data_IF_200954755735
#
_entry.id   IF_200954755735
#
_cell.length_a   1.000
_cell.length_b   1.000
_cell.length_c   1.000
_cell.angle_alpha   90.00
_cell.angle_beta   90.00
_cell.angle_gamma   90.00
#
_symmetry.space_group_name_H-M   'P 1'
#
loop_
_entity.id
_entity.type
_entity.pdbx_description
1 polymer ?
#
# COMPACT_ATOMS: atom_id res chain seq x y z
N UNK A 1 41.02 15.40 43.77
CA UNK A 1 41.16 15.37 42.78
C UNK A 1 39.59 14.61 42.15
N UNK A 2 38.46 15.67 42.18
CA UNK A 2 37.39 15.26 41.77
C UNK A 2 37.53 15.05 40.22
N UNK A 3 37.34 13.98 39.58
CA UNK A 3 37.24 14.00 38.30
C UNK A 3 35.72 14.18 37.06
N UNK A 4 35.85 15.36 37.02
CA UNK A 4 34.73 16.32 35.71
C UNK A 4 34.73 14.82 34.95
N UNK A 5 33.09 14.24 34.80
CA UNK A 5 32.60 13.69 34.55
C UNK A 5 32.05 14.27 33.36
N UNK A 6 32.73 14.29 32.56
CA UNK A 6 31.92 15.11 30.96
C UNK A 6 31.65 14.45 30.56
N UNK A 7 29.62 14.97 31.11
CA UNK A 7 28.66 14.45 30.39
C UNK A 7 28.69 14.85 28.76
N UNK A 8 28.81 13.71 27.54
CA UNK A 8 28.92 14.10 26.49
C UNK A 8 27.49 14.32 26.05
N UNK A 9 27.20 15.31 25.79
CA UNK A 9 26.41 16.46 25.54
C UNK A 9 25.81 15.23 23.85
N UNK A 10 24.77 14.82 24.53
CA UNK A 10 23.94 13.91 23.11
C UNK A 10 23.30 15.24 22.07
N UNK A 11 24.24 15.03 21.05
CA UNK A 11 23.82 15.78 19.97
C UNK A 11 23.02 14.95 19.22
N UNK A 12 21.89 15.05 19.01
CA UNK A 12 20.88 14.36 17.96
C UNK A 12 21.11 14.65 16.71
N UNK A 13 21.51 13.68 15.82
CA UNK A 13 21.66 13.48 14.27
C UNK A 13 20.17 13.55 13.44
N UNK A 14 20.00 13.83 12.81
CA UNK A 14 18.01 14.12 12.27
C UNK A 14 17.96 14.43 10.54
N UNK A 15 17.38 13.49 9.96
CA UNK A 15 16.92 13.59 8.51
C UNK A 15 16.21 14.52 8.09
N UNK A 16 16.40 15.55 7.82
CA UNK A 16 15.24 16.44 7.42
C UNK A 16 14.88 16.80 5.93
N UNK A 17 13.26 16.82 5.44
CA UNK A 17 13.13 16.93 4.27
C UNK A 17 11.88 18.06 4.24
N UNK A 18 12.28 18.35 2.40
CA UNK A 18 10.88 19.53 2.57
C UNK A 18 9.73 18.94 2.58
N UNK A 19 8.48 19.81 3.37
CA UNK A 19 7.30 19.72 3.76
C UNK A 19 6.72 19.19 2.09
N UNK A 20 6.00 17.65 2.38
CA UNK A 20 5.17 16.68 1.21
C UNK A 20 6.30 16.72 0.43
N UNK A 21 7.24 15.69 0.74
CA UNK A 21 8.22 15.16 0.24
C UNK A 21 9.39 14.05 0.80
N UNK A 22 9.34 12.93 0.25
CA UNK A 22 9.56 11.83 0.75
C UNK A 22 11.65 12.03 0.21
N UNK A 23 12.00 12.38 -0.87
CA UNK A 23 13.22 12.44 -1.39
C UNK A 23 13.89 13.98 -1.30
N UNK A 24 15.02 13.55 -1.36
CA UNK A 24 16.33 14.64 -1.14
C UNK A 24 16.70 14.95 0.42
N UNK A 25 16.24 13.92 1.09
CA UNK A 25 16.50 14.28 2.93
C UNK A 25 17.67 14.52 3.02
N UNK A 26 18.18 15.80 3.84
CA UNK A 26 19.38 16.25 4.37
C UNK A 26 19.59 15.56 5.17
N UNK A 27 20.74 15.57 6.13
CA UNK A 27 21.08 15.24 7.53
C UNK A 27 21.82 16.47 7.97
N UNK A 28 21.35 16.59 9.74
CA UNK A 28 21.36 17.99 10.28
C UNK A 28 22.25 17.31 11.73
N UNK A 29 23.07 17.98 12.30
CA UNK A 29 23.40 17.55 14.26
C UNK A 29 22.16 19.04 14.01
N UNK A 30 21.08 18.40 15.55
CA UNK A 30 20.28 19.04 15.93
C UNK A 30 21.28 20.09 17.19
N UNK A 31 21.04 21.15 16.90
CA UNK A 31 21.77 22.39 17.60
C UNK A 31 20.60 22.56 19.32
N UNK A 32 21.24 23.70 20.12
CA UNK A 32 20.17 23.58 21.24
C UNK A 32 19.24 24.61 21.16
N UNK A 33 19.24 24.98 20.14
CA UNK A 33 18.28 26.23 19.26
C UNK A 33 17.78 26.17 18.01
N UNK A 34 16.06 26.13 18.12
CA UNK A 34 15.37 26.19 17.25
C UNK A 34 15.81 26.71 15.91
N UNK A 35 16.25 28.15 16.62
CA UNK A 35 16.00 29.03 15.24
C UNK A 35 18.13 28.94 14.49
N UNK A 36 18.50 28.49 15.48
CA UNK A 36 19.77 27.97 14.63
C UNK A 36 19.55 26.89 13.94
N UNK A 37 18.89 25.77 14.57
CA UNK A 37 18.49 24.76 13.71
C UNK A 37 17.98 25.11 12.08
N UNK A 38 16.84 26.04 12.07
CA UNK A 38 15.86 26.41 10.93
C UNK A 38 16.93 27.31 9.86
N UNK A 39 17.51 27.83 10.57
CA UNK A 39 18.56 28.62 9.99
C UNK A 39 19.21 27.63 9.29
N UNK A 40 20.48 26.72 9.69
CA UNK A 40 21.10 25.73 9.13
C UNK A 40 20.27 25.13 7.50
N UNK A 41 18.75 25.08 8.31
CA UNK A 41 18.19 23.81 6.65
C UNK A 41 17.62 24.80 5.90
N UNK A 42 17.47 25.91 6.15
CA UNK A 42 16.81 27.22 4.89
C UNK A 42 18.29 27.41 4.21
N UNK A 43 19.71 27.57 4.67
CA UNK A 43 20.84 27.43 3.71
C UNK A 43 20.87 26.42 3.04
N UNK A 44 20.88 25.07 3.43
CA UNK A 44 20.88 24.03 3.02
C UNK A 44 19.90 23.77 2.04
N UNK A 45 18.54 24.13 2.43
CA UNK A 45 17.97 23.59 0.86
C UNK A 45 17.61 24.79 0.39
N UNK A 46 17.62 26.05 0.13
CA UNK A 46 17.49 27.29 -0.20
C UNK A 46 15.95 27.72 0.01
N UNK A 47 15.42 27.71 1.11
CA UNK A 47 14.04 27.48 1.57
C UNK A 47 14.19 29.07 2.29
N UNK A 48 12.87 29.59 2.97
CA UNK A 48 12.45 30.35 3.64
C UNK A 48 12.19 29.22 4.98
N UNK A 49 12.76 28.57 5.50
CA UNK A 49 12.54 27.94 6.94
C UNK A 49 11.69 28.40 7.91
N UNK A 50 10.83 28.13 8.43
CA UNK A 50 10.02 28.15 9.32
C UNK A 50 8.76 27.73 10.45
N UNK A 51 8.49 26.46 10.06
CA UNK A 51 8.47 25.38 10.79
C UNK A 51 9.46 24.20 10.83
N UNK A 52 8.89 22.93 11.46
CA UNK A 52 9.28 21.78 11.80
C UNK A 52 7.97 20.95 12.19
N UNK A 53 7.91 19.85 11.43
CA UNK A 53 7.11 19.10 12.00
C UNK A 53 7.59 17.53 12.20
N UNK A 54 7.23 16.73 13.05
CA UNK A 54 7.19 15.45 12.58
C UNK A 54 6.92 14.70 11.96
N UNK A 55 6.84 13.51 11.42
CA UNK A 55 6.60 12.60 10.00
C UNK A 55 4.89 12.17 10.87
N UNK A 56 4.53 12.11 12.31
CA UNK A 56 3.32 12.54 12.42
C UNK A 56 2.20 13.80 12.17
N UNK A 57 3.38 14.82 12.06
CA UNK A 57 2.63 15.93 11.61
C UNK A 57 2.43 16.92 13.07
N UNK A 58 3.00 16.56 14.31
CA UNK A 58 3.49 17.24 15.60
C UNK A 58 4.37 18.52 15.22
N UNK A 59 4.25 19.48 15.48
CA UNK A 59 4.94 20.48 15.30
C UNK A 59 5.91 20.00 16.35
N UNK A 60 7.38 20.93 16.19
CA UNK A 60 8.30 21.05 16.83
C UNK A 60 8.99 22.58 17.14
N UNK A 61 8.50 22.67 18.32
CA UNK A 61 8.68 24.60 19.34
C UNK A 61 10.32 23.91 19.78
N UNK A 62 10.54 22.79 20.46
CA UNK A 62 11.77 22.61 21.09
C UNK A 62 12.72 21.35 21.06
N UNK A 63 13.97 21.67 20.50
CA UNK A 63 15.14 20.83 19.91
C UNK A 63 15.30 19.97 20.65
N UNK A 64 15.01 19.65 22.24
CA UNK A 64 14.88 19.01 23.25
C UNK A 64 14.33 18.03 22.86
N UNK A 65 13.20 17.81 22.65
CA UNK A 65 12.03 16.77 22.16
C UNK A 65 12.46 16.02 20.69
N UNK A 66 13.63 16.21 19.99
CA UNK A 66 14.11 15.73 19.06
C UNK A 66 14.61 14.62 19.37
N UNK A 67 14.51 12.93 19.01
CA UNK A 67 15.63 12.04 18.84
C UNK A 67 16.58 11.93 17.90
N UNK A 68 17.16 11.08 17.86
CA UNK A 68 18.43 10.91 17.44
C UNK A 68 17.67 9.77 16.21
N UNK A 69 18.23 10.23 15.05
CA UNK A 69 17.92 9.72 13.98
C UNK A 69 16.19 9.81 13.72
N UNK A 70 15.70 11.05 13.79
CA UNK A 70 14.52 11.31 13.86
C UNK A 70 14.05 11.50 12.24
N UNK A 71 13.05 11.68 12.08
CA UNK A 71 12.61 12.37 10.69
C UNK A 71 11.70 13.28 10.52
N UNK A 72 12.35 14.53 10.02
CA UNK A 72 11.45 15.78 10.36
C UNK A 72 11.23 16.75 9.04
N UNK A 73 10.44 17.43 9.10
CA UNK A 73 9.97 17.82 7.90
C UNK A 73 9.57 19.05 7.77
N UNK A 74 10.48 20.31 6.98
CA UNK A 74 10.67 21.56 6.93
C UNK A 74 9.29 22.34 6.18
N UNK A 75 8.86 23.55 6.52
CA UNK A 75 8.06 24.50 5.75
C UNK A 75 8.12 25.75 5.84
N UNK A 76 7.47 26.78 5.09
CA UNK A 76 7.81 27.44 5.05
C UNK A 76 6.88 28.82 5.22
N UNK A 77 6.06 27.87 6.52
CA UNK A 77 5.12 28.43 7.01
C UNK A 77 3.67 27.56 6.61
N UNK A 78 3.38 26.84 5.82
CA UNK A 78 2.41 26.16 5.46
C UNK A 78 2.16 25.13 6.34
N UNK A 79 1.18 24.79 6.89
CA UNK A 79 0.83 23.29 7.51
C UNK A 79 1.44 21.95 7.50
N UNK A 80 1.76 21.17 8.41
CA UNK A 80 2.47 19.71 7.40
C UNK A 80 1.48 19.05 6.72
N UNK A 81 2.11 18.75 5.26
CA UNK A 81 1.75 18.15 4.29
C UNK A 81 2.79 16.73 4.65
N UNK A 82 1.62 15.43 4.67
CA UNK A 82 2.62 14.31 4.70
C UNK A 82 2.87 13.72 3.60
N UNK A 83 3.89 13.38 3.55
CA UNK A 83 5.10 13.20 2.12
C UNK A 83 4.07 11.80 1.03
N UNK A 84 4.38 12.02 0.19
CA UNK A 84 3.31 11.06 -0.89
C UNK A 84 3.48 9.63 -0.65
N UNK A 85 4.57 9.11 0.06
CA UNK A 85 4.99 7.90 0.48
C UNK A 85 4.48 7.66 2.45
N UNK A 86 4.08 8.76 2.99
CA UNK A 86 2.96 8.10 4.10
C UNK A 86 1.53 9.50 4.41
N UNK A 87 0.91 9.79 3.17
CA UNK A 87 -0.25 9.73 2.55
C UNK A 87 -0.85 8.74 2.78
N UNK A 88 -2.11 8.29 3.39
CA UNK A 88 -2.63 7.05 3.23
C UNK A 88 -2.83 6.38 1.63
N UNK A 89 -1.79 5.19 1.26
CA UNK A 89 -1.39 5.14 -0.31
C UNK A 89 -3.08 5.15 -1.20
N UNK A 90 -2.50 6.54 -1.67
CA UNK A 90 -3.72 6.32 -3.07
C UNK A 90 -3.72 4.55 -3.37
N UNK A 91 -4.92 4.27 -3.47
CA UNK A 91 -5.29 2.90 -4.22
C UNK A 91 -4.86 2.34 -4.84
N UNK A 92 -3.95 1.78 -4.68
CA UNK A 92 -2.70 1.21 -5.79
C UNK A 92 -4.06 0.28 -6.90
N UNK A 93 -4.69 1.43 -7.83
CA UNK A 93 -5.71 0.69 -8.29
C UNK A 93 -5.16 -0.34 -9.92
N UNK A 94 -5.05 -1.79 -10.02
CA UNK A 94 -4.83 -2.84 -10.75
C UNK A 94 -6.34 -2.62 -12.10
N UNK A 95 -5.85 -2.57 -12.83
CA UNK A 95 -6.95 -2.85 -14.36
C UNK A 95 -6.62 -4.87 -14.58
N UNK A 96 -7.46 -5.04 -14.53
CA UNK A 96 -7.67 -6.97 -15.31
C UNK A 96 -8.21 -6.84 -16.26
N UNK A 97 -8.05 -7.69 -17.58
CA UNK A 97 -8.84 -7.86 -18.26
C UNK A 97 -9.28 -9.33 -18.93
N UNK A 98 -10.25 -9.76 -18.61
CA UNK A 98 -10.50 -11.09 -18.44
C UNK A 98 -11.51 -11.55 -19.66
N UNK A 99 -10.61 -12.36 -19.97
CA UNK A 99 -11.49 -12.79 -21.64
C UNK A 99 -12.12 -11.91 -22.32
N UNK A 100 -11.45 -10.45 -22.16
CA UNK A 100 -12.22 -8.94 -23.11
C UNK A 100 -12.88 -7.94 -22.34
N UNK A 101 -13.43 -8.80 -20.57
CA UNK A 101 -13.69 -7.52 -19.89
C UNK A 101 -12.99 -6.93 -18.96
N UNK A 102 -12.99 -5.44 -18.84
CA UNK A 102 -11.96 -5.35 -17.93
C UNK A 102 -13.11 -4.88 -16.46
N UNK A 103 -11.93 -5.21 -15.52
CA UNK A 103 -12.06 -5.51 -14.23
C UNK A 103 -11.02 -4.21 -13.50
N UNK A 104 -11.94 -2.82 -12.87
CA UNK A 104 -10.89 -2.08 -11.86
C UNK A 104 -11.09 -2.95 -10.48
N UNK A 105 -9.58 -2.65 -10.27
CA UNK A 105 -9.87 -3.39 -8.45
C UNK A 105 -8.18 -2.91 -7.75
N UNK A 106 -7.75 -2.89 -6.22
CA UNK A 106 -6.80 -2.06 -5.44
C UNK A 106 -6.12 -4.03 -5.60
N UNK A 107 -4.53 -3.58 -5.51
CA UNK A 107 -3.39 -4.58 -4.97
C UNK A 107 -4.01 -4.99 -4.31
N UNK A 108 -4.59 -4.64 -3.27
CA UNK A 108 -5.28 -4.79 -1.81
C UNK A 108 -6.42 -6.21 -1.96
N UNK A 109 -7.23 -5.58 -2.56
CA UNK A 109 -8.05 -6.60 -2.64
C UNK A 109 -7.72 -8.23 -3.36
N UNK A 110 -6.52 -8.10 -4.16
CA UNK A 110 -5.91 -8.97 -5.13
C UNK A 110 -4.91 -9.98 -4.26
N UNK A 111 -4.16 -9.34 -3.03
CA UNK A 111 -3.69 -10.05 -2.11
C UNK A 111 -3.64 -9.98 -0.87
N UNK A 112 -5.26 -9.62 -0.16
CA UNK A 112 -5.32 -9.65 1.06
C UNK A 112 -6.18 -11.14 1.93
N UNK A 113 -7.21 -11.35 0.87
CA UNK A 113 -7.64 -12.31 1.40
C UNK A 113 -7.07 -13.98 0.89
N UNK A 114 -6.59 -13.78 0.00
CA UNK A 114 -5.91 -15.46 -0.44
C UNK A 114 -4.57 -15.38 -1.20
N UNK A 115 -3.53 -14.77 0.07
CA UNK A 115 -2.03 -14.10 -0.32
C UNK A 115 -1.22 -15.53 -1.28
N UNK A 116 -2.01 -16.71 -1.12
CA UNK A 116 -1.23 -18.12 -1.60
C UNK A 116 -1.86 -18.05 -3.05
N UNK A 117 -3.18 -17.60 -3.64
CA UNK A 117 -3.25 -17.27 -5.09
C UNK A 117 -2.79 -16.87 -5.59
N UNK A 118 -3.29 -17.63 -7.14
CA UNK A 118 -2.14 -16.90 -8.29
C UNK A 118 -2.22 -15.18 -8.25
N UNK A 119 -3.44 -14.80 -7.83
CA UNK A 119 -3.28 -13.01 -7.92
C UNK A 119 -3.18 -12.54 -6.78
N UNK A 120 -3.08 -12.84 -6.30
CA UNK A 120 -2.17 -13.30 -4.63
C UNK A 120 -0.38 -12.62 -4.66
N UNK A 121 -0.02 -14.03 -5.50
CA UNK A 121 1.17 -13.99 -5.57
C UNK A 121 1.61 -12.85 -7.10
N UNK A 122 0.90 -12.85 -7.75
CA UNK A 122 1.04 -12.07 -8.82
C UNK A 122 1.19 -10.48 -8.81
N UNK A 123 0.39 -10.26 -7.29
CA UNK A 123 0.59 -8.54 -6.85
C UNK A 123 1.28 -8.23 -5.72
N UNK A 124 1.68 -9.75 -5.03
CA UNK A 124 2.42 -9.11 -3.70
C UNK A 124 3.61 -8.23 -3.72
N UNK A 125 4.01 -7.76 -2.31
CA UNK A 125 4.97 -6.79 -2.40
C UNK A 125 6.34 -7.44 -3.11
N UNK A 126 7.79 -6.82 -3.84
CA UNK A 126 8.65 -7.80 -4.07
C UNK A 126 8.75 -8.60 -5.33
N UNK A 127 7.31 -8.34 -5.71
CA UNK A 127 6.88 -9.43 -7.03
C UNK A 127 7.44 -8.10 -7.97
N UNK A 128 8.37 -7.70 -8.95
CA UNK A 128 8.90 -7.00 -9.76
C UNK A 128 8.89 -7.06 -11.06
N UNK A 129 7.55 -7.42 -11.29
CA UNK A 129 6.39 -7.70 -12.61
C UNK A 129 7.16 -9.09 -12.98
N UNK A 130 7.91 -9.91 -12.52
CA UNK A 130 9.03 -10.29 -12.85
C UNK A 130 8.28 -12.02 -12.89
N UNK A 131 7.36 -12.48 -11.91
CA UNK A 131 6.67 -13.37 -11.46
C UNK A 131 6.10 -13.89 -12.52
N UNK A 132 5.01 -13.20 -13.34
CA UNK A 132 4.38 -13.74 -14.58
C UNK A 132 4.39 -12.56 -15.80
N UNK A 133 5.09 -12.72 -16.80
CA UNK A 133 5.17 -11.90 -18.15
C UNK A 133 3.60 -11.64 -18.77
N UNK A 134 2.54 -11.45 -17.74
CA UNK A 134 1.19 -11.21 -18.09
C UNK A 134 1.31 -10.04 -19.15
N UNK A 135 1.32 -10.37 -20.31
CA UNK A 135 1.19 -9.42 -21.44
C UNK A 135 -0.16 -8.20 -20.92
N UNK A 136 0.07 -7.53 -21.35
CA UNK A 136 -0.54 -6.19 -20.85
C UNK A 136 -1.51 -5.37 -22.51
N UNK A 137 -2.50 -5.08 -22.08
CA UNK A 137 -3.21 -3.95 -23.53
C UNK A 137 -2.66 -3.03 -23.53
N UNK A 138 -3.21 -2.31 -23.94
CA UNK A 138 -2.89 -1.15 -24.54
C UNK A 138 -3.46 0.15 -23.73
N UNK A 139 -4.35 -0.52 -22.62
CA UNK A 139 -4.35 0.65 -21.63
C UNK A 139 -3.56 0.39 -20.33
N UNK A 140 -3.28 -0.73 -20.36
CA UNK A 140 -2.37 -1.40 -19.44
C UNK A 140 -2.56 -2.67 -18.34
N UNK A 141 -3.90 -2.78 -18.83
CA UNK A 141 -4.66 -4.22 -18.04
C UNK A 141 -3.91 -5.29 -18.16
N UNK A 142 -3.73 -6.09 -17.17
CA UNK A 142 -3.05 -7.66 -17.08
C UNK A 142 -4.39 -8.31 -17.66
N UNK A 143 -3.49 -8.99 -18.95
CA UNK A 143 -4.44 -10.02 -19.74
C UNK A 143 -4.50 -11.49 -18.96
N UNK A 144 -5.71 -11.89 -18.89
CA UNK A 144 -5.92 -13.20 -18.04
C UNK A 144 -7.13 -13.56 -19.35
N UNK A 145 -6.66 -14.67 -19.93
CA UNK A 145 -7.72 -15.48 -20.83
C UNK A 145 -8.43 -16.64 -20.09
N UNK A 146 -9.18 -16.30 -19.41
CA UNK A 146 -10.27 -16.99 -18.58
C UNK A 146 -11.70 -15.88 -19.10
N UNK A 147 -12.75 -16.93 -18.67
CA UNK A 147 -14.18 -16.57 -18.47
C UNK A 147 -14.39 -15.31 -17.59
N UNK A 148 -14.97 -13.72 -18.19
CA UNK A 148 -15.02 -12.72 -16.75
C UNK A 148 -16.34 -13.12 -16.42
N UNK A 149 -17.71 -13.87 -16.74
CA UNK A 149 -18.73 -14.13 -16.42
C UNK A 149 -18.11 -14.96 -15.08
N UNK A 150 -17.59 -16.04 -14.95
CA UNK A 150 -16.76 -16.83 -13.62
C UNK A 150 -16.22 -16.17 -12.69
N UNK A 151 -15.45 -15.03 -13.01
CA UNK A 151 -14.18 -14.27 -12.42
C UNK A 151 -14.90 -13.20 -11.42
N UNK A 152 -16.24 -12.42 -11.78
CA UNK A 152 -16.70 -11.35 -11.19
C UNK A 152 -17.21 -11.83 -9.45
N UNK A 153 -17.85 -13.04 -9.62
CA UNK A 153 -18.22 -13.71 -8.08
C UNK A 153 -16.95 -13.83 -6.94
N UNK A 154 -16.39 -13.91 -7.63
CA UNK A 154 -14.51 -14.46 -6.83
C UNK A 154 -13.97 -13.17 -6.82
N UNK A 155 -13.97 -12.12 -7.82
CA UNK A 155 -13.36 -10.75 -7.49
C UNK A 155 -14.04 -9.95 -6.30
N UNK A 156 -15.64 -10.18 -6.37
CA UNK A 156 -16.63 -9.45 -5.33
C UNK A 156 -16.09 -10.44 -3.76
N UNK A 157 -15.90 -11.92 -3.56
CA UNK A 157 -15.55 -12.61 -3.01
C UNK A 157 -14.35 -11.67 -2.05
N UNK A 158 -13.09 -11.61 -3.06
CA UNK A 158 -12.14 -10.75 -2.78
C UNK A 158 -11.94 -9.37 -2.09
N UNK A 159 -13.33 -8.67 -2.46
CA UNK A 159 -13.67 -7.67 -1.95
C UNK A 159 -14.30 -7.69 -0.29
N UNK A 160 -15.13 -8.31 -0.56
CA UNK A 160 -16.19 -8.19 1.03
C UNK A 160 -15.94 -9.80 1.60
N UNK A 161 -15.43 -10.97 1.06
CA UNK A 161 -15.54 -11.65 1.91
C UNK A 161 -16.56 -12.75 1.86
N UNK A 162 -17.73 -12.38 1.06
CA UNK A 162 -18.76 -13.49 0.82
C UNK A 162 -18.75 -14.00 -0.59
N UNK A 163 -18.91 -15.04 -0.89
CA UNK A 163 -19.41 -15.68 -1.82
C UNK A 163 -21.16 -15.37 -2.45
N UNK A 164 -21.60 -14.72 -3.69
CA UNK A 164 -22.23 -14.36 -3.96
C UNK A 164 -22.59 -14.56 -5.52
N UNK A 165 -23.58 -15.46 -5.62
CA UNK A 165 -23.66 -15.91 -7.28
C UNK A 165 -24.77 -15.37 -7.83
N UNK A 166 -24.99 -14.87 -8.48
CA UNK A 166 -26.63 -14.11 -9.15
C UNK A 166 -26.91 -15.43 -10.22
N UNK A 167 -28.24 -15.30 -10.47
CA UNK A 167 -29.15 -15.78 -11.29
C UNK A 167 -28.71 -15.88 -12.69
N UNK A 168 -28.25 -17.29 -13.23
CA UNK A 168 -27.84 -17.57 -14.31
C UNK A 168 -26.23 -17.61 -14.83
N UNK A 169 -25.50 -17.30 -13.52
CA UNK A 169 -24.16 -17.63 -12.79
C UNK A 169 -24.23 -19.16 -12.60
N UNK A 170 -23.63 -20.09 -13.38
CA UNK A 170 -23.38 -21.61 -13.06
C UNK A 170 -22.18 -21.80 -11.93
N UNK A 171 -22.42 -22.61 -10.73
CA UNK A 171 -21.77 -22.52 -9.52
C UNK A 171 -20.76 -23.44 -10.18
N UNK A 172 -20.70 -24.35 -10.72
CA UNK A 172 -19.78 -25.16 -11.64
C UNK A 172 -18.83 -24.32 -12.28
N UNK A 173 -19.20 -23.03 -13.10
CA UNK A 173 -17.96 -22.17 -14.04
C UNK A 173 -17.39 -21.50 -12.66
N UNK A 174 -18.08 -21.21 -11.66
CA UNK A 174 -17.60 -20.25 -10.57
C UNK A 174 -16.30 -21.56 -10.13
N UNK A 175 -16.81 -22.16 -9.94
CA UNK A 175 -15.92 -23.66 -9.26
C UNK A 175 -14.34 -23.64 -9.85
N UNK A 176 -14.49 -24.16 -11.54
CA UNK A 176 -13.46 -24.15 -12.06
C UNK A 176 -12.45 -22.99 -12.43
N UNK A 177 -12.98 -21.64 -12.38
CA UNK A 177 -12.31 -20.66 -12.42
C UNK A 177 -11.60 -20.59 -10.61
N UNK A 178 -11.99 -20.91 -9.44
CA UNK A 178 -11.61 -20.84 -8.26
C UNK A 178 -10.17 -21.61 -8.36
N UNK A 179 -10.66 -22.60 -8.53
CA UNK A 179 -9.69 -23.73 -8.51
C UNK A 179 -7.98 -22.76 -9.85
N UNK A 180 -8.95 -22.46 -10.97
CA UNK A 180 -7.81 -21.62 -11.65
C UNK A 180 -6.54 -20.43 -10.82
N UNK A 181 -7.52 -19.82 -10.46
CA UNK A 181 -6.67 -18.65 -9.84
C UNK A 181 -6.31 -19.06 -8.11
N UNK A 182 -6.54 -20.40 -8.17
CA UNK A 182 -5.89 -20.70 -6.46
C UNK A 182 -6.58 -19.89 -5.25
N UNK A 183 -8.32 -19.86 -5.28
CA UNK A 183 -8.89 -19.20 -4.12
C UNK A 183 -9.73 -20.27 -3.63
N UNK A 184 -8.90 -21.10 -2.36
CA UNK A 184 -9.27 -22.23 -2.39
C UNK A 184 -10.22 -21.92 -1.20
N UNK A 185 -10.50 -21.36 -0.45
CA UNK A 185 -11.45 -21.25 0.48
C UNK A 185 -12.60 -21.35 -0.09
N UNK A 186 -12.71 -20.91 -1.06
CA UNK A 186 -14.56 -20.80 -1.77
C UNK A 186 -15.04 -22.20 -2.23
N UNK A 187 -13.79 -23.30 -2.47
CA UNK A 187 -14.08 -24.53 -2.96
C UNK A 187 -15.01 -25.25 -2.05
N UNK A 188 -15.13 -25.41 -1.31
CA UNK A 188 -15.92 -26.74 -0.66
C UNK A 188 -17.05 -25.72 -0.47
N UNK A 189 -17.86 -24.70 0.07
CA UNK A 189 -19.03 -24.56 -1.33
C UNK A 189 -19.46 -24.14 -2.39
N UNK A 190 -18.62 -24.01 -3.19
CA UNK A 190 -19.02 -23.88 -4.69
C UNK A 190 -19.15 -25.50 -5.16
N UNK A 191 -18.46 -26.36 -4.46
CA UNK A 191 -18.48 -27.88 -4.77
C UNK A 191 -20.32 -28.33 -4.44
N UNK A 192 -20.64 -28.01 -2.82
CA UNK A 192 -21.69 -28.55 -2.00
C UNK A 192 -22.81 -27.79 -3.05
N UNK A 193 -22.56 -26.71 -3.63
CA UNK A 193 -23.56 -25.87 -4.52
C UNK A 193 -23.73 -26.68 -5.61
N UNK A 194 -22.91 -26.75 -6.20
CA UNK A 194 -22.57 -27.72 -7.42
C UNK A 194 -23.68 -28.81 -7.47
N UNK A 195 -23.43 -29.58 -6.50
CA UNK A 195 -24.36 -31.02 -6.30
C UNK A 195 -25.58 -31.14 -5.87
N UNK A 196 -26.44 -30.14 -5.24
CA UNK A 196 -27.54 -29.50 -4.93
C UNK A 196 -28.42 -29.23 -6.10
N UNK A 197 -27.46 -28.45 -7.22
CA UNK A 197 -28.74 -28.40 -8.35
C UNK A 197 -28.44 -29.73 -9.61
N UNK A 198 -27.88 -30.57 -9.29
CA UNK A 198 -28.29 -31.55 -9.73
C UNK A 198 -29.24 -33.23 -9.07
N UNK A 199 -29.87 -32.69 -8.41
CA UNK A 199 -31.42 -33.57 -7.80
C UNK A 199 -32.25 -33.21 -8.75
N UNK A 200 -33.00 -34.26 -9.96
CA UNK A 200 -34.05 -34.27 -10.61
C UNK A 200 -35.39 -33.93 -9.74
N UNK A 201 -36.18 -32.76 -10.30
CA UNK A 201 -37.91 -33.11 -9.85
C UNK A 201 -38.21 -34.82 -10.07
N UNK A 202 -38.02 -35.50 -9.09
CA UNK A 202 -39.37 -37.04 -8.90
C UNK A 202 -40.46 -36.03 -9.27
N UNK A 203 -41.04 -36.77 -10.37
CA UNK A 203 -42.52 -36.49 -10.43
C UNK A 203 -43.29 -37.98 -10.18
#
# INVERSE_FOLDING_TARGET
MESEHRVEEKTARVVVYRNGTSRDGRVFLVPRNLDELLEAIAAKFGIQAKRLFTSKGGEIDDTCLIRDEETLFVSSGESFIAPESLAPEKPDWVLLNVGGKHFATTRSTLVSKEPDSMLGRLFSEGADGTVWPSAKDRHGAYLVDRSPTYFEPLLNYLRHGQLILDRGVSPRGVLEEAKFYGIESVIPELERISQVNSTPFEI
#
